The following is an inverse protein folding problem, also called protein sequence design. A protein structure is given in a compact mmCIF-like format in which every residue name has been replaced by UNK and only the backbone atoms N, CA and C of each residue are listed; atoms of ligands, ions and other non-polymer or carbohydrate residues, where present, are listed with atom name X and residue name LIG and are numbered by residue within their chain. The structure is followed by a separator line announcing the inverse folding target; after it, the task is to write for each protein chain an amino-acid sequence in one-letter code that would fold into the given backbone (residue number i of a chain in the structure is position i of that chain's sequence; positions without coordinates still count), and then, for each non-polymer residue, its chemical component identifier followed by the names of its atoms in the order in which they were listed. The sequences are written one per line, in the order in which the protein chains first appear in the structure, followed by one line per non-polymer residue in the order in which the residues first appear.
data_IF_924475851605
#
_entry.id   IF_924475851605
#
_cell.length_a   1.000
_cell.length_b   1.000
_cell.length_c   1.000
_cell.angle_alpha   90.00
_cell.angle_beta   90.00
_cell.angle_gamma   90.00
#
_symmetry.space_group_name_H-M   'P 1'
#
loop_
_entity.id
_entity.type
_entity.pdbx_description
1 polymer ?
#
# COMPACT_ATOMS: atom_id res chain seq x y z
N UNK A 1 32.63 -20.04 -15.74
CA UNK A 1 32.64 -19.06 -15.06
C UNK A 1 31.33 -18.17 -15.65
N UNK A 2 30.38 -17.94 -15.55
CA UNK A 2 29.20 -17.01 -16.08
C UNK A 2 29.73 -15.52 -15.35
N UNK A 3 30.16 -14.38 -16.17
CA UNK A 3 30.16 -13.14 -15.55
C UNK A 3 29.13 -12.79 -14.87
N UNK A 4 29.16 -12.24 -13.98
CA UNK A 4 27.59 -11.91 -13.38
C UNK A 4 28.00 -10.39 -13.84
N UNK A 5 26.37 -10.64 -14.51
CA UNK A 5 26.20 -8.81 -14.89
C UNK A 5 26.40 -8.18 -13.82
N UNK A 6 26.92 -7.22 -13.53
CA UNK A 6 26.81 -6.09 -12.74
C UNK A 6 25.57 -5.02 -12.75
N UNK A 7 25.19 -5.16 -12.16
CA UNK A 7 24.01 -4.37 -11.86
C UNK A 7 24.04 -3.10 -11.81
N UNK A 8 23.51 -2.28 -13.27
CA UNK A 8 24.10 -0.47 -13.24
C UNK A 8 22.42 0.08 -13.10
N UNK A 9 22.94 1.17 -12.82
CA UNK A 9 21.60 2.29 -12.67
C UNK A 9 21.74 3.53 -13.65
N UNK A 10 22.92 3.47 -14.26
CA UNK A 10 23.11 4.65 -14.86
C UNK A 10 22.69 4.43 -16.34
N UNK A 11 22.23 3.66 -17.00
CA UNK A 11 21.79 3.66 -18.31
C UNK A 11 20.30 3.73 -18.35
N UNK A 12 19.78 4.97 -18.15
CA UNK A 12 18.63 5.15 -18.05
C UNK A 12 17.29 4.92 -19.16
N UNK A 13 18.37 4.13 -20.20
CA UNK A 13 17.63 4.08 -21.54
C UNK A 13 17.03 2.39 -21.52
N UNK A 14 17.15 2.18 -20.46
CA UNK A 14 16.60 0.68 -19.79
C UNK A 14 15.14 0.50 -18.84
N UNK A 15 15.48 2.30 -18.04
CA UNK A 15 14.59 2.28 -17.28
C UNK A 15 12.93 2.66 -17.35
N UNK A 16 13.63 3.46 -19.05
CA UNK A 16 12.71 4.18 -19.70
C UNK A 16 12.26 3.42 -20.78
N UNK A 17 12.98 2.20 -21.09
CA UNK A 17 12.30 1.81 -22.58
C UNK A 17 10.67 1.32 -22.77
N UNK A 18 10.06 1.34 -21.49
CA UNK A 18 8.62 0.79 -22.00
C UNK A 18 7.73 2.27 -22.14
N UNK A 19 8.58 3.64 -22.24
CA UNK A 19 7.87 4.76 -22.46
C UNK A 19 8.48 5.30 -23.92
N UNK A 20 7.07 6.28 -24.88
CA UNK A 20 7.64 6.45 -26.10
C UNK A 20 8.69 7.88 -25.78
N UNK A 21 8.90 8.64 -26.81
CA UNK A 21 9.47 9.78 -26.51
C UNK A 21 8.65 10.66 -26.57
N UNK A 22 6.96 10.72 -27.05
CA UNK A 22 5.64 11.79 -27.04
C UNK A 22 5.53 11.47 -25.19
N UNK A 23 5.76 10.58 -24.67
CA UNK A 23 5.43 9.97 -23.10
C UNK A 23 6.53 11.04 -22.37
N UNK A 24 7.53 10.39 -22.34
CA UNK A 24 8.35 11.29 -21.82
C UNK A 24 8.86 12.58 -22.37
N UNK A 25 8.46 13.06 -23.23
CA UNK A 25 7.99 14.37 -22.99
C UNK A 25 7.15 14.86 -22.76
N UNK A 26 6.21 14.44 -22.34
CA UNK A 26 5.18 14.97 -21.62
C UNK A 26 4.92 14.58 -19.67
N UNK A 27 5.76 13.95 -19.34
CA UNK A 27 6.53 13.25 -18.31
C UNK A 27 7.29 14.49 -17.55
N UNK A 28 8.48 14.40 -18.49
CA UNK A 28 9.67 15.81 -18.32
C UNK A 28 8.55 17.09 -18.30
N UNK A 29 7.51 17.31 -19.21
CA UNK A 29 6.73 18.68 -18.32
C UNK A 29 5.85 18.84 -17.71
N UNK A 30 5.22 17.65 -17.51
CA UNK A 30 4.80 17.30 -15.73
C UNK A 30 5.50 17.64 -14.85
N UNK A 31 7.06 17.18 -14.58
CA UNK A 31 7.39 16.96 -13.95
C UNK A 31 8.36 18.64 -13.74
N UNK A 32 8.33 19.27 -14.57
CA UNK A 32 9.02 20.66 -14.29
C UNK A 32 7.94 21.28 -13.93
N UNK A 33 6.33 21.33 -14.18
CA UNK A 33 4.97 21.85 -13.66
C UNK A 33 5.19 21.93 -12.19
N UNK A 34 5.63 20.24 -11.54
CA UNK A 34 4.93 19.74 -10.24
C UNK A 34 6.39 21.11 -9.54
N UNK A 35 7.55 20.73 -10.23
CA UNK A 35 9.23 21.40 -9.06
C UNK A 35 8.25 23.23 -9.00
N UNK A 36 7.42 23.74 -9.24
CA UNK A 36 6.67 24.64 -8.80
C UNK A 36 5.99 24.69 -7.63
N UNK A 37 6.32 25.33 -6.68
CA UNK A 37 5.27 25.29 -5.62
C UNK A 37 3.81 25.80 -6.00
N UNK A 38 4.02 26.96 -6.13
CA UNK A 38 3.05 27.93 -6.69
C UNK A 38 2.01 27.40 -7.06
N UNK A 39 2.42 26.67 -8.75
CA UNK A 39 1.04 26.07 -9.81
C UNK A 39 0.78 25.14 -8.90
N UNK A 40 1.20 23.89 -8.16
CA UNK A 40 0.97 22.84 -7.87
C UNK A 40 -0.11 23.24 -6.33
N UNK A 41 0.26 24.38 -5.42
CA UNK A 41 -1.28 25.21 -4.74
C UNK A 41 -1.82 25.26 -5.39
N UNK A 42 -2.16 26.21 -6.78
CA UNK A 42 -3.21 26.68 -7.53
C UNK A 42 -3.87 25.37 -8.00
N UNK A 43 -2.98 24.37 -8.72
CA UNK A 43 -3.80 23.61 -8.96
C UNK A 43 -4.70 22.62 -8.40
N UNK A 44 -3.92 22.26 -6.66
CA UNK A 44 -4.70 21.76 -5.44
C UNK A 44 -6.57 22.39 -5.37
N UNK A 45 -6.06 23.78 -5.37
CA UNK A 45 -6.98 24.67 -4.91
C UNK A 45 -8.42 24.85 -6.09
N UNK A 46 -8.01 24.74 -7.55
CA UNK A 46 -8.89 24.96 -8.48
C UNK A 46 -9.41 23.51 -9.54
N UNK A 47 -8.73 22.99 -9.06
CA UNK A 47 -9.08 21.52 -9.35
C UNK A 47 -10.88 20.85 -8.82
N UNK A 48 -10.84 20.78 -7.37
CA UNK A 48 -11.97 20.56 -7.06
C UNK A 48 -12.98 21.15 -7.46
N UNK A 49 -13.26 22.93 -7.27
CA UNK A 49 -14.09 23.14 -7.70
C UNK A 49 -14.18 23.38 -9.39
N UNK A 50 -13.37 23.16 -10.07
CA UNK A 50 -13.43 23.19 -11.50
C UNK A 50 -14.27 21.36 -11.87
N UNK A 51 -14.12 20.57 -10.91
CA UNK A 51 -14.75 19.52 -11.57
C UNK A 51 -16.07 19.42 -10.31
N UNK A 52 -16.16 20.02 -9.09
CA UNK A 52 -17.61 20.22 -8.63
C UNK A 52 -18.68 21.31 -9.31
N UNK A 53 -18.21 22.02 -10.38
CA UNK A 53 -18.65 23.08 -11.29
C UNK A 53 -19.12 22.46 -12.36
N UNK A 54 -18.63 21.17 -12.84
CA UNK A 54 -18.60 20.31 -13.80
C UNK A 54 -18.13 21.26 -14.91
N UNK A 55 -16.76 22.23 -15.31
CA UNK A 55 -15.91 22.73 -16.29
C UNK A 55 -15.58 21.83 -17.25
N UNK A 56 -16.29 22.07 -18.47
CA UNK A 56 -15.91 21.39 -19.73
C UNK A 56 -14.51 21.19 -19.49
N UNK A 57 -14.12 19.74 -19.89
CA UNK A 57 -13.21 19.14 -20.42
C UNK A 57 -12.19 19.25 -18.74
N UNK A 58 -12.42 19.58 -18.03
CA UNK A 58 -11.36 19.15 -16.96
C UNK A 58 -11.00 18.03 -16.80
N UNK A 59 -11.98 16.91 -16.59
CA UNK A 59 -11.66 15.17 -16.52
C UNK A 59 -10.67 14.90 -18.18
N UNK A 60 -11.18 15.09 -18.71
CA UNK A 60 -10.11 14.77 -19.91
C UNK A 60 -8.75 15.39 -19.45
N UNK A 61 -8.50 16.99 -19.51
CA UNK A 61 -7.40 17.32 -18.71
C UNK A 61 -6.57 16.49 -18.04
N UNK A 62 -7.04 16.39 -16.94
CA UNK A 62 -6.67 15.10 -15.64
C UNK A 62 -6.34 14.57 -15.91
N UNK A 63 -7.11 13.35 -16.84
CA UNK A 63 -7.10 12.32 -17.49
C UNK A 63 -5.86 12.22 -17.94
N UNK A 64 -5.62 12.70 -19.34
CA UNK A 64 -4.38 12.68 -20.22
C UNK A 64 -3.08 13.58 -20.23
N UNK A 65 -3.37 14.09 -18.82
CA UNK A 65 -1.77 14.12 -18.00
C UNK A 65 -1.58 13.38 -16.39
N UNK A 66 -1.65 14.41 -15.21
CA UNK A 66 -1.41 13.79 -14.45
C UNK A 66 -1.73 12.22 -14.27
N UNK A 67 -3.15 11.57 -14.38
CA UNK A 67 -3.75 10.94 -14.28
C UNK A 67 -2.82 9.23 -15.23
N UNK A 68 -2.64 9.85 -16.47
CA UNK A 68 -2.06 9.10 -17.23
C UNK A 68 -0.48 8.58 -17.03
N UNK A 69 -0.23 9.65 -16.00
CA UNK A 69 1.01 9.69 -15.53
C UNK A 69 1.45 8.39 -14.32
N UNK A 70 0.93 9.00 -13.14
CA UNK A 70 0.72 8.09 -12.02
C UNK A 70 -0.27 7.03 -11.84
N UNK A 71 -1.48 6.89 -12.53
CA UNK A 71 -2.52 5.73 -12.14
C UNK A 71 -2.10 5.07 -13.58
N UNK A 72 -2.56 3.54 -13.19
CA UNK A 72 -2.37 2.87 -14.30
C UNK A 72 -3.76 2.49 -15.17
N UNK A 73 -5.11 2.96 -14.57
CA UNK A 73 -6.32 2.52 -14.96
C UNK A 73 -7.18 2.84 -13.63
N UNK A 74 -8.28 3.77 -14.31
CA UNK A 74 -9.76 3.39 -13.94
C UNK A 74 -10.55 2.56 -13.08
N UNK A 75 -10.15 1.16 -14.11
CA UNK A 75 -10.84 0.12 -13.62
C UNK A 75 -9.60 -1.43 -13.96
N UNK A 76 -9.95 -2.29 -13.68
CA UNK A 76 -8.88 -3.53 -14.16
C UNK A 76 -8.87 -3.76 -15.56
N UNK A 77 -10.06 -3.14 -16.59
CA UNK A 77 -9.12 -3.00 -17.81
C UNK A 77 -8.61 -2.69 -18.85
N UNK A 78 -8.24 -1.17 -18.02
CA UNK A 78 -7.61 -0.67 -18.39
C UNK A 78 -6.29 -0.78 -17.82
N UNK A 79 -5.94 -1.03 -16.63
CA UNK A 79 -4.95 -1.90 -15.90
C UNK A 79 -4.09 -2.66 -16.81
N UNK A 80 -4.83 -3.61 -17.36
CA UNK A 80 -4.71 -4.84 -17.94
C UNK A 80 -3.93 -4.32 -19.24
N UNK A 81 -4.02 -3.19 -19.92
CA UNK A 81 -3.63 -2.69 -20.68
C UNK A 81 -2.97 -1.91 -20.65
N UNK A 82 -2.03 -1.46 -19.14
CA UNK A 82 -0.44 -1.35 -18.53
C UNK A 82 0.40 -2.10 -18.60
N UNK A 83 -0.72 -3.41 -17.40
CA UNK A 83 0.03 -4.47 -17.65
C UNK A 83 1.06 -4.45 -19.09
N UNK A 84 -0.14 -5.38 -19.84
CA UNK A 84 0.42 -6.03 -21.18
C UNK A 84 1.70 -5.56 -21.39
N UNK A 85 1.45 -4.22 -21.83
CA UNK A 85 2.64 -3.30 -21.81
C UNK A 85 4.05 -3.52 -21.34
N UNK A 86 4.15 -3.07 -20.15
CA UNK A 86 5.25 -4.00 -19.29
C UNK A 86 5.98 -4.83 -19.12
N UNK A 87 4.44 -6.16 -19.45
CA UNK A 87 5.12 -7.14 -19.65
C UNK A 87 6.18 -7.82 -20.74
N UNK A 88 5.66 -6.76 -21.80
CA UNK A 88 6.72 -6.53 -23.18
C UNK A 88 8.55 -6.68 -22.89
N UNK A 89 8.50 -5.72 -21.54
CA UNK A 89 9.53 -5.41 -21.54
C UNK A 89 10.32 -5.72 -19.56
N UNK A 90 9.64 -7.35 -19.17
CA UNK A 90 9.75 -7.77 -18.26
C UNK A 90 9.90 -7.00 -16.96
N UNK A 91 9.21 -6.14 -16.56
CA UNK A 91 8.64 -5.63 -15.81
C UNK A 91 7.10 -6.00 -15.05
N UNK A 92 7.69 -6.35 -14.11
CA UNK A 92 5.66 -6.51 -13.05
C UNK A 92 5.44 -5.98 -12.61
N UNK A 93 4.09 -6.07 -12.28
CA UNK A 93 3.22 -4.84 -11.85
C UNK A 93 2.66 -5.36 -10.61
N UNK A 94 2.85 -3.79 -9.11
CA UNK A 94 2.07 -4.49 -7.72
C UNK A 94 0.65 -3.43 -7.91
N UNK A 95 -0.43 -4.35 -8.19
CA UNK A 95 -1.42 -3.22 -8.14
C UNK A 95 -2.01 -3.01 -6.54
N UNK A 96 -2.82 -1.46 -6.50
CA UNK A 96 -2.92 -1.09 -5.80
C UNK A 96 -4.23 -0.13 -5.52
N UNK A 97 -5.15 -0.45 -4.80
CA UNK A 97 -6.62 0.10 -5.15
C UNK A 97 -7.07 1.05 -4.39
N UNK A 98 -7.13 2.15 -4.78
CA UNK A 98 -6.71 3.34 -3.68
C UNK A 98 -9.04 3.42 -3.08
N UNK A 99 -8.80 3.31 -1.92
CA UNK A 99 -9.97 3.26 -1.40
C UNK A 99 -10.33 4.30 0.05
N UNK A 100 -9.34 4.71 0.45
CA UNK A 100 -9.35 5.81 1.65
C UNK A 100 -10.10 6.83 1.30
N UNK A 101 -10.55 7.21 3.03
CA UNK A 101 -11.16 8.19 3.11
C UNK A 101 -13.09 7.85 3.03
N UNK A 102 -13.16 6.68 2.88
CA UNK A 102 -14.57 6.29 2.93
C UNK A 102 -14.64 5.80 4.08
N UNK A 103 -15.15 6.19 5.21
CA UNK A 103 -15.10 5.67 6.68
C UNK A 103 -17.12 4.85 6.43
N UNK A 104 -17.53 4.16 7.43
CA UNK A 104 -18.43 3.12 7.47
C UNK A 104 -18.30 1.68 7.30
N UNK A 105 -19.19 0.65 7.71
CA UNK A 105 -19.30 -0.81 7.68
C UNK A 105 -19.32 -1.44 6.23
N UNK A 106 -20.42 -0.54 5.95
CA UNK A 106 -20.85 -0.82 3.81
C UNK A 106 -20.21 -0.28 3.26
N UNK A 107 -18.75 0.57 3.15
CA UNK A 107 -17.36 1.00 2.29
C UNK A 107 -16.72 0.21 3.01
N UNK A 108 -16.34 -0.45 3.95
CA UNK A 108 -15.23 -1.15 4.58
C UNK A 108 -15.61 -2.83 3.78
N UNK A 109 -16.73 -2.98 3.74
CA UNK A 109 -17.00 -4.21 3.05
C UNK A 109 -17.01 -4.35 1.91
N UNK A 110 -17.77 -3.45 1.18
CA UNK A 110 -17.26 -3.01 -0.64
C UNK A 110 -15.31 -2.72 -0.11
N UNK A 111 -14.83 -2.23 0.40
CA UNK A 111 -13.41 -2.08 0.12
C UNK A 111 -12.84 -3.41 0.11
N UNK A 112 -13.18 -4.10 1.04
CA UNK A 112 -12.39 -5.82 1.03
C UNK A 112 -13.37 -6.93 -0.11
N UNK A 113 -14.22 -6.61 -0.99
CA UNK A 113 -14.72 -7.14 -1.52
C UNK A 113 -14.01 -6.39 -2.75
N UNK A 114 -13.89 -5.40 -3.19
CA UNK A 114 -12.78 -4.47 -4.42
C UNK A 114 -11.49 -5.36 -4.62
N UNK A 115 -11.05 -5.79 -3.09
CA UNK A 115 -10.20 -6.14 -3.00
C UNK A 115 -9.75 -7.64 -3.23
N UNK A 116 -10.70 -8.33 -3.15
CA UNK A 116 -10.89 -9.27 -3.49
C UNK A 116 -10.89 -9.91 -4.88
N UNK A 117 -11.73 -9.21 -5.33
CA UNK A 117 -11.83 -8.79 -6.81
C UNK A 117 -10.15 -8.69 -8.07
N UNK A 118 -9.40 -7.61 -7.14
CA UNK A 118 -8.19 -7.36 -7.42
C UNK A 118 -6.79 -8.56 -7.23
N UNK A 119 -6.85 -9.59 -6.36
CA UNK A 119 -6.28 -10.49 -6.04
C UNK A 119 -7.05 -12.20 -7.27
N UNK A 120 -8.11 -11.92 -7.49
CA UNK A 120 -8.64 -12.85 -8.41
C UNK A 120 -7.62 -12.07 -9.91
N UNK A 121 -8.23 -10.97 -10.01
CA UNK A 121 -7.79 -11.08 -11.05
C UNK A 121 -5.71 -11.00 -11.54
N UNK A 122 -5.59 -10.48 -10.35
CA UNK A 122 -3.58 -11.19 -10.57
C UNK A 122 -3.52 -12.36 -10.55
N UNK A 123 -3.92 -12.96 -9.78
CA UNK A 123 -4.32 -14.36 -10.02
C UNK A 123 -3.88 -14.96 -11.53
N UNK A 124 -4.79 -14.36 -12.68
CA UNK A 124 -4.78 -14.23 -14.04
C UNK A 124 -3.55 -14.27 -14.77
N UNK A 125 -2.73 -13.19 -13.87
CA UNK A 125 -1.89 -12.36 -14.50
C UNK A 125 -0.40 -12.95 -14.26
N UNK A 126 0.39 -13.36 -15.08
CA UNK A 126 1.61 -14.04 -15.10
C UNK A 126 2.44 -12.68 -14.34
N UNK A 127 2.81 -11.39 -14.83
CA UNK A 127 3.34 -10.59 -14.58
C UNK A 127 2.99 -9.56 -13.43
N UNK A 128 1.71 -10.06 -12.83
CA UNK A 128 0.97 -9.56 -11.79
C UNK A 128 1.72 -10.66 -10.10
N UNK A 129 2.46 -10.78 -9.07
CA UNK A 129 2.56 -11.31 -8.45
C UNK A 129 2.11 -10.65 -7.27
N UNK A 130 1.90 -9.46 -7.37
CA UNK A 130 2.09 -8.88 -5.97
C UNK A 130 0.30 -7.96 -6.54
N UNK A 131 -0.08 -7.45 -4.55
CA UNK A 131 -1.14 -6.32 -4.37
C UNK A 131 -1.00 -5.34 -3.31
N UNK A 132 -0.94 -4.17 -2.90
CA UNK A 132 -1.24 -3.41 -1.64
C UNK A 132 -2.34 -2.94 -1.56
N UNK A 133 -2.46 -3.43 -0.02
CA UNK A 133 -3.32 -3.19 0.66
C UNK A 133 -3.04 -2.30 2.24
N UNK A 134 -4.00 -1.24 1.70
CA UNK A 134 -4.26 0.33 2.63
C UNK A 134 -4.92 -0.26 3.92
N UNK A 135 -5.13 -0.47 5.71
CA UNK A 135 -5.63 -1.43 6.39
C UNK A 135 -6.88 0.10 6.50
N UNK A 136 -6.68 1.27 6.57
CA UNK A 136 -7.04 2.28 6.32
C UNK A 136 -8.24 2.60 5.15
N UNK A 137 -8.45 1.54 4.75
CA UNK A 137 -9.31 0.82 3.64
C UNK A 137 -10.87 0.46 3.96
N UNK A 138 -10.12 -0.20 4.92
CA UNK A 138 -11.25 -1.10 5.82
C UNK A 138 -11.24 -1.25 7.59
N UNK A 139 -10.85 -0.53 7.88
CA UNK A 139 -10.25 0.32 9.06
C UNK A 139 -10.76 1.81 9.37
N UNK A 140 -11.46 2.07 10.65
CA UNK A 140 -11.59 3.04 10.95
C UNK A 140 -10.11 3.62 11.55
N UNK A 141 -9.82 5.23 10.83
CA UNK A 141 -8.29 5.53 11.24
C UNK A 141 -8.65 6.19 12.63
N UNK A 142 -9.90 6.43 13.82
CA UNK A 142 -9.42 7.01 14.86
C UNK A 142 -9.57 6.01 15.69
N UNK A 143 -10.33 4.21 15.18
CA UNK A 143 -9.98 2.88 16.04
C UNK A 143 -8.49 2.89 16.03
N UNK A 144 -7.90 3.22 14.72
CA UNK A 144 -6.56 2.20 14.79
C UNK A 144 -5.90 3.78 15.91
N UNK A 145 -6.19 4.63 15.45
CA UNK A 145 -5.10 5.36 16.88
C UNK A 145 -5.12 5.41 18.04
N UNK A 146 -6.64 5.18 18.26
CA UNK A 146 -6.62 4.84 20.22
C UNK A 146 -5.88 4.09 20.06
N UNK A 147 -6.08 2.67 19.09
CA UNK A 147 -5.32 1.19 19.86
C UNK A 147 -3.33 1.78 19.78
N UNK A 148 -2.87 2.60 18.84
CA UNK A 148 -1.53 3.24 18.70
C UNK A 148 -1.58 3.63 20.31
N UNK A 149 -2.12 4.54 20.42
CA UNK A 149 -1.73 5.48 21.67
C UNK A 149 -2.07 4.66 22.70
N UNK A 150 -2.61 3.59 23.07
CA UNK A 150 -2.56 2.51 24.29
C UNK A 150 -1.26 1.54 23.74
N UNK A 151 -0.81 1.09 22.38
CA UNK A 151 0.10 0.14 22.60
C UNK A 151 1.99 1.42 22.98
N UNK A 152 1.79 2.53 22.24
CA UNK A 152 2.77 3.24 23.09
C UNK A 152 3.28 3.80 24.22
N UNK A 153 2.26 3.51 25.21
CA UNK A 153 1.87 3.68 26.50
C UNK A 153 2.26 2.31 27.13
N UNK A 154 2.12 1.38 26.42
CA UNK A 154 2.24 -0.20 27.02
C UNK A 154 3.82 -0.51 27.06
N UNK A 155 4.59 -1.24 28.38
CA UNK A 155 5.63 -1.92 27.82
C UNK A 155 5.40 -3.33 27.14
N UNK A 156 6.64 -4.01 26.69
CA UNK A 156 6.66 -5.38 26.79
C UNK A 156 6.66 -5.26 25.10
N UNK A 157 7.12 -6.65 24.37
CA UNK A 157 7.13 -7.07 22.88
C UNK A 157 5.56 -6.23 22.38
N UNK A 158 5.54 -6.06 21.12
CA UNK A 158 4.69 -5.45 20.41
C UNK A 158 3.16 -6.56 20.55
N UNK A 159 3.00 -8.12 20.35
CA UNK A 159 2.08 -8.47 20.61
C UNK A 159 1.94 -8.49 22.13
N UNK A 160 2.23 -8.01 23.41
CA UNK A 160 2.05 -7.82 24.92
C UNK A 160 1.37 -6.45 24.65
N UNK A 161 1.55 -5.87 23.97
CA UNK A 161 1.06 -4.22 23.72
C UNK A 161 0.16 -4.19 22.83
N UNK A 162 -0.18 -4.68 21.48
CA UNK A 162 -1.47 -5.10 21.13
C UNK A 162 -2.48 -5.63 21.91
N UNK A 163 -2.25 -7.09 22.35
CA UNK A 163 -3.04 -7.51 23.29
C UNK A 163 -3.72 -6.29 24.61
N UNK A 164 -2.89 -5.21 24.72
CA UNK A 164 -3.16 -4.46 25.72
C UNK A 164 -3.99 -3.24 25.71
N UNK A 165 -3.86 -2.87 24.32
CA UNK A 165 -4.43 -2.32 23.54
C UNK A 165 -6.50 -2.70 22.91
N UNK A 166 -6.19 -4.25 22.53
CA UNK A 166 -7.72 -4.54 22.96
C UNK A 166 -8.01 -4.81 23.55
N UNK A 167 -7.66 -4.99 24.20
CA UNK A 167 -8.66 -5.38 26.03
C UNK A 167 -8.96 -3.86 26.76
N UNK A 168 -8.58 -2.82 26.54
CA UNK A 168 -8.70 -1.44 26.29
C UNK A 168 -9.75 -0.76 25.65
N UNK A 169 -10.63 -1.64 24.51
CA UNK A 169 -11.31 -1.35 23.46
C UNK A 169 -13.05 -1.42 24.36
N UNK A 170 -13.69 -0.41 24.41
CA UNK A 170 -15.03 -0.90 24.43
C UNK A 170 -15.91 -1.90 23.72
N UNK A 171 -16.93 -2.06 24.53
CA UNK A 171 -17.76 -3.86 23.65
C UNK A 171 -18.23 -2.79 22.24
N UNK A 172 -18.08 -2.59 21.86
CA UNK A 172 -18.26 -2.05 20.54
C UNK A 172 -17.49 -1.89 19.70
N UNK A 173 -16.08 -1.69 19.95
CA UNK A 173 -14.94 -1.32 19.46
C UNK A 173 -14.24 -2.54 19.43
N UNK A 174 -14.28 -3.20 20.41
CA UNK A 174 -13.94 -5.04 20.32
C UNK A 174 -14.59 -5.93 18.82
N UNK A 175 -15.90 -5.29 18.77
CA UNK A 175 -17.06 -5.97 17.79
C UNK A 175 -16.13 -5.31 16.42
N UNK A 176 -16.09 -3.85 16.27
CA UNK A 176 -15.96 -3.16 15.22
C UNK A 176 -14.23 -4.01 14.76
N UNK A 177 -13.23 -3.92 15.93
CA UNK A 177 -11.74 -4.48 15.53
C UNK A 177 -11.68 -6.12 15.34
N UNK A 178 -12.81 -6.89 15.97
CA UNK A 178 -12.86 -7.91 15.53
C UNK A 178 -13.00 -8.39 13.43
N UNK A 179 -14.23 -7.34 13.49
CA UNK A 179 -14.33 -7.12 11.44
C UNK A 179 -12.88 -7.04 10.66
N UNK A 180 -12.51 -5.78 11.33
CA UNK A 180 -11.12 -5.67 10.78
C UNK A 180 -10.12 -6.23 10.33
N UNK A 181 -10.45 -7.44 11.88
CA UNK A 181 -9.22 -8.87 11.82
C UNK A 181 -9.80 -9.94 10.63
N UNK A 182 -10.95 -9.88 10.75
CA UNK A 182 -12.00 -11.00 9.61
C UNK A 182 -11.78 -10.72 7.96
N UNK A 183 -11.78 -9.17 8.07
CA UNK A 183 -11.34 -8.69 6.49
C UNK A 183 -10.11 -8.54 6.14
N UNK A 184 -9.24 -8.60 7.39
CA UNK A 184 -7.72 -8.41 7.01
C UNK A 184 -7.30 -10.39 6.85
N UNK A 185 -8.03 -11.46 7.75
CA UNK A 185 -7.71 -12.50 7.16
C UNK A 185 -7.81 -13.11 6.11
N UNK A 186 -9.37 -13.05 5.17
CA UNK A 186 -10.26 -13.05 4.42
C UNK A 186 -9.03 -12.49 2.84
N UNK A 187 -8.51 -11.48 3.28
CA UNK A 187 -7.72 -11.12 1.76
C UNK A 187 -6.28 -11.92 1.72
N UNK A 188 -5.53 -11.99 3.03
CA UNK A 188 -4.80 -12.58 3.31
C UNK A 188 -4.95 -14.02 2.83
N UNK A 189 -5.78 -15.11 2.99
CA UNK A 189 -6.75 -16.12 2.68
C UNK A 189 -6.60 -16.50 0.89
N UNK A 190 -7.13 -15.38 0.47
CA UNK A 190 -7.33 -15.30 -0.85
C UNK A 190 -6.34 -14.79 -1.42
N UNK A 191 -5.43 -14.72 -1.23
CA UNK A 191 -3.76 -14.19 -1.44
C UNK A 191 -2.92 -15.37 -1.52
N UNK A 192 -3.02 -16.17 -0.27
CA UNK A 192 -2.04 -17.37 -0.01
C UNK A 192 -3.01 -18.79 -1.00
N UNK A 193 -4.50 -18.98 -1.42
CA UNK A 193 -5.05 -19.69 -2.32
C UNK A 193 -4.72 -19.08 -3.39
N UNK A 194 -4.42 -18.10 -4.02
CA UNK A 194 -4.57 -18.01 -5.58
C UNK A 194 -2.60 -17.95 -5.80
N UNK A 195 -2.09 -17.27 -4.85
CA UNK A 195 -0.75 -17.23 -4.78
C UNK A 195 -0.27 -16.20 -5.07
N UNK A 196 -1.07 -15.00 -4.61
CA UNK A 196 -0.72 -13.79 -4.82
C UNK A 196 -0.58 -12.94 -3.90
N UNK A 197 0.66 -12.12 -3.63
CA UNK A 197 1.70 -11.74 -2.43
C UNK A 197 0.78 -10.22 -2.38
N UNK A 198 0.22 -10.38 -0.94
CA UNK A 198 -0.38 -9.44 -0.22
C UNK A 198 0.83 -8.56 0.86
N UNK A 199 0.66 -7.41 0.14
CA UNK A 199 1.70 -6.35 0.52
C UNK A 199 1.06 -5.29 1.20
N UNK A 200 0.61 -5.00 3.18
CA UNK A 200 0.30 -4.24 3.65
C UNK A 200 1.12 -2.93 3.95
N UNK A 201 0.22 -1.96 3.37
CA UNK A 201 1.24 -0.34 3.08
C UNK A 201 1.64 -0.16 4.66
N UNK A 202 2.78 0.67 4.79
CA UNK A 202 2.45 1.53 6.00
C UNK A 202 2.28 2.76 5.72
N UNK A 203 1.20 3.37 6.96
CA UNK A 203 0.52 4.60 6.75
C UNK A 203 1.56 5.64 7.40
N UNK A 204 0.58 6.51 8.41
CA UNK A 204 0.95 7.35 9.78
C UNK A 204 1.30 6.79 10.56
N UNK A 205 2.41 7.46 11.11
CA UNK A 205 3.52 6.58 12.07
C UNK A 205 2.19 5.98 13.57
N UNK A 206 1.19 6.93 13.71
CA UNK A 206 0.30 7.23 14.72
C UNK A 206 -1.18 6.21 14.72
N UNK A 207 -1.03 5.49 13.89
CA UNK A 207 -1.55 4.01 13.43
C UNK A 207 -1.17 2.94 12.90
N UNK A 208 0.25 3.57 13.15
CA UNK A 208 1.12 1.84 12.63
C UNK A 208 1.53 1.00 13.28
N UNK A 209 1.40 0.69 14.47
CA UNK A 209 1.59 -0.25 15.78
C UNK A 209 0.71 -0.94 15.81
N UNK A 210 -0.61 -0.98 15.58
CA UNK A 210 -1.89 -2.38 15.55
C UNK A 210 -1.62 -2.42 14.30
N UNK A 211 -1.36 -2.11 12.74
CA UNK A 211 -1.29 -2.20 11.98
C UNK A 211 -0.21 -3.60 11.61
N UNK A 212 0.79 -3.34 11.90
CA UNK A 212 2.28 -3.64 12.45
C UNK A 212 1.82 -5.36 13.08
N UNK A 213 1.14 -5.24 14.74
CA UNK A 213 0.65 -6.35 15.04
C UNK A 213 0.27 -7.02 14.06
N UNK A 214 -1.22 -6.64 13.52
CA UNK A 214 -1.99 -7.58 12.91
C UNK A 214 -1.25 -8.27 11.67
N UNK A 215 -0.49 -7.33 10.82
CA UNK A 215 -0.11 -7.96 9.87
C UNK A 215 1.33 -9.26 10.17
N UNK A 216 1.66 -8.63 11.58
CA UNK A 216 2.40 -10.10 12.14
C UNK A 216 1.59 -11.27 12.44
N UNK A 217 0.39 -11.36 12.99
CA UNK A 217 -0.63 -12.22 13.00
C UNK A 217 -0.66 -12.96 11.93
N UNK A 218 -0.64 -12.07 10.55
CA UNK A 218 -1.38 -12.99 9.51
C UNK A 218 -0.17 -13.71 8.67
N UNK A 219 1.09 -13.30 9.03
CA UNK A 219 2.29 -14.11 8.49
C UNK A 219 2.39 -15.19 9.40
N UNK A 220 2.58 -15.18 10.59
CA UNK A 220 2.23 -16.75 11.91
C UNK A 220 1.03 -17.51 11.28
N UNK A 221 0.05 -17.24 10.27
CA UNK A 221 -0.99 -18.05 9.75
C UNK A 221 -0.87 -18.49 8.62
N UNK A 222 -0.47 -17.46 7.50
CA UNK A 222 -0.26 -17.79 6.20
C UNK A 222 1.47 -17.84 5.62
N UNK A 223 2.21 -17.60 6.19
CA UNK A 223 3.52 -17.64 5.61
C UNK A 223 4.32 -18.69 6.57
N UNK A 224 3.82 -19.85 6.56
CA UNK A 224 4.70 -21.57 6.79
C UNK A 224 4.92 -21.68 5.84
N UNK A 225 4.40 -22.00 4.38
CA UNK A 225 5.74 -22.86 3.66
C UNK A 225 6.62 -21.45 2.51
N UNK A 226 6.02 -20.67 2.11
CA UNK A 226 6.61 -19.08 1.83
C UNK A 226 5.81 -18.19 2.12
N UNK A 227 6.49 -17.07 1.57
CA UNK A 227 5.85 -15.38 2.22
C UNK A 227 4.52 -15.04 0.97
N UNK A 228 3.80 -15.06 1.81
CA UNK A 228 2.79 -14.13 1.13
C UNK A 228 1.94 -13.35 1.49
N UNK A 229 2.46 -12.58 2.99
CA UNK A 229 1.99 -11.47 3.36
C UNK A 229 3.21 -10.52 3.92
N UNK A 230 3.40 -9.94 3.63
CA UNK A 230 4.40 -8.65 3.42
C UNK A 230 4.13 -7.30 4.19
N UNK A 231 4.80 -7.28 5.34
CA UNK A 231 4.93 -5.98 5.97
C UNK A 231 5.72 -4.65 5.34
N UNK A 232 5.24 -3.87 5.81
CA UNK A 232 5.89 -2.52 4.80
C UNK A 232 6.92 -1.59 5.87
N UNK A 233 7.98 -1.82 5.68
CA UNK A 233 8.96 -0.88 6.85
C UNK A 233 9.49 0.67 6.55
N UNK A 234 9.04 1.31 7.10
CA UNK A 234 9.54 3.03 6.78
C UNK A 234 11.06 2.73 7.09
N UNK A 235 11.56 3.43 6.05
CA UNK A 235 12.96 3.41 6.71
C UNK A 235 13.54 4.63 6.80
N UNK A 236 13.10 5.40 6.81
CA UNK A 236 12.84 7.08 7.91
C UNK A 236 12.60 7.42 8.91
N UNK A 237 11.91 5.91 9.17
CA UNK A 237 12.09 5.98 10.78
C UNK A 237 13.22 5.48 11.74
N UNK A 238 13.59 6.42 13.25
CA UNK A 238 14.69 5.51 13.51
C UNK A 238 14.00 3.98 14.31
N UNK A 239 13.14 3.63 15.00
CA UNK A 239 12.80 2.92 15.56
C UNK A 239 12.42 1.66 14.02
N UNK A 240 12.74 1.52 13.23
CA UNK A 240 11.92 0.34 12.01
C UNK A 240 13.33 -0.80 11.83
N UNK A 241 14.38 -0.15 12.18
CA UNK A 241 15.59 -1.44 12.00
C UNK A 241 15.26 -2.44 13.04
N UNK A 242 14.85 -2.06 14.86
CA UNK A 242 15.22 -2.68 15.58
C UNK A 242 13.67 -3.30 15.55
N UNK A 243 12.29 -2.34 15.20
CA UNK A 243 11.13 -3.83 15.13
C UNK A 243 11.62 -4.98 14.10
N UNK A 244 12.63 -4.24 12.60
CA UNK A 244 12.76 -5.47 11.59
C UNK A 244 13.56 -6.93 12.65
N UNK A 245 14.38 -6.20 13.24
CA UNK A 245 15.30 -7.46 14.04
C UNK A 245 14.03 -8.69 15.24
N UNK A 246 13.55 -7.74 15.60
CA UNK A 246 12.73 -8.13 16.74
C UNK A 246 11.75 -8.97 15.22
N UNK A 247 10.50 -8.73 14.47
CA UNK A 247 9.84 -9.35 13.54
C UNK A 247 10.89 -10.41 13.07
N UNK A 248 12.15 -10.55 12.70
CA UNK A 248 12.90 -11.63 12.44
C UNK A 248 13.20 -12.51 13.69
N UNK A 249 13.19 -11.78 14.83
CA UNK A 249 13.25 -12.95 15.66
C UNK A 249 11.75 -13.96 15.77
N UNK A 250 11.03 -13.12 16.23
CA UNK A 250 9.63 -13.76 16.52
C UNK A 250 9.11 -14.64 15.07
N UNK A 251 9.93 -14.41 13.83
CA UNK A 251 9.41 -15.09 12.98
C UNK A 251 10.57 -16.52 13.06
N UNK A 252 11.56 -16.29 13.64
CA UNK A 252 12.21 -17.75 14.00
C UNK A 252 11.60 -18.61 14.99
N UNK A 253 11.46 -17.93 16.04
CA UNK A 253 10.07 -18.40 16.92
C UNK A 253 9.34 -19.18 16.89
N UNK A 254 8.44 -18.23 16.36
CA UNK A 254 7.06 -18.92 15.80
C UNK A 254 6.89 -19.39 14.64
N UNK A 255 7.99 -19.90 13.49
CA UNK A 255 8.32 -21.18 12.72
C UNK A 255 7.40 -20.36 11.44
N UNK A 256 7.49 -18.86 11.18
CA UNK A 256 6.82 -18.64 9.54
C UNK A 256 7.53 -18.18 9.14
N UNK A 257 7.76 -17.61 8.21
CA UNK A 257 8.73 -16.85 7.04
C UNK A 257 8.21 -15.36 7.36
N UNK A 258 9.02 -14.32 7.42
CA UNK A 258 9.03 -12.80 7.53
C UNK A 258 8.85 -12.31 6.29
N UNK A 259 8.04 -11.22 5.47
CA UNK A 259 7.83 -10.86 4.38
C UNK A 259 8.36 -9.51 5.01
N UNK A 260 8.61 -9.00 4.42
CA UNK A 260 9.19 -7.40 4.31
C UNK A 260 9.07 -6.57 2.62
N UNK A 261 8.08 -5.22 2.99
CA UNK A 261 8.48 -4.52 2.16
C UNK A 261 9.30 -3.21 2.32
N UNK A 262 10.30 -2.71 1.92
CA UNK A 262 11.31 -1.70 2.29
C UNK A 262 11.15 -0.49 1.52
N UNK A 263 10.53 0.38 2.50
CA UNK A 263 10.01 1.91 1.15
C UNK A 263 10.86 3.36 2.24
N UNK A 264 11.43 3.54 1.43
CA UNK A 264 11.59 5.20 1.83
C UNK A 264 10.89 6.05 2.76
N UNK A 265 9.57 6.06 2.70
CA UNK A 265 8.27 6.70 2.77
C UNK A 265 7.74 7.73 2.42
N UNK A 266 6.64 7.43 2.12
CA UNK A 266 5.42 8.78 1.68
C UNK A 266 5.20 9.91 2.69
N UNK A 267 4.96 9.59 4.14
CA UNK A 267 4.21 10.12 4.90
C UNK A 267 5.33 11.20 5.54
N UNK A 268 6.21 11.45 5.45
CA UNK A 268 7.54 12.40 6.00
C UNK A 268 6.93 13.86 6.65
N UNK A 269 6.58 14.18 5.39
CA UNK A 269 5.79 15.72 5.70
C UNK A 269 4.89 16.04 6.14
N UNK A 270 3.41 15.05 6.39
CA UNK A 270 2.74 15.22 7.56
C UNK A 270 3.23 14.55 8.44
N UNK A 271 4.30 13.85 8.64
CA UNK A 271 4.99 13.61 10.47
C UNK A 271 5.82 14.97 10.82
N UNK A 272 6.28 15.38 9.90
CA UNK A 272 6.85 16.72 10.22
C UNK A 272 6.16 17.95 10.90
N UNK A 273 4.68 17.58 10.13
CA UNK A 273 4.17 18.80 10.76
C UNK A 273 3.18 18.87 11.86
N UNK A 274 2.68 17.12 12.41
CA UNK A 274 2.02 17.33 13.25
C UNK A 274 3.19 17.41 14.67
#
# INVERSE_FOLDING_TARGET
MTEQTKISFDNTQYAFAAKSNSELRKAGFLFNIMGKPWLVNAALRITPLAIKWHIPFTKTLIRKTIFQQFVGGEDLNETAKVADKLEKYKVQVILDYGVEGKEGEDNFEHARDEFKKVIDYASTQPNIPFMSVKVTGFARFSLLEKMDDVMHKASGTLMKRYLAAVESLSAGEKEEWHKVRLRMQQLCEEGDKKNVGVLIDAEETWIQDPVDALTILMMDIFNKQKAVIYNTIQLYRHDRLQFLKDSYAAAAERNFILGAKLVRGAYMEKERNR
#
